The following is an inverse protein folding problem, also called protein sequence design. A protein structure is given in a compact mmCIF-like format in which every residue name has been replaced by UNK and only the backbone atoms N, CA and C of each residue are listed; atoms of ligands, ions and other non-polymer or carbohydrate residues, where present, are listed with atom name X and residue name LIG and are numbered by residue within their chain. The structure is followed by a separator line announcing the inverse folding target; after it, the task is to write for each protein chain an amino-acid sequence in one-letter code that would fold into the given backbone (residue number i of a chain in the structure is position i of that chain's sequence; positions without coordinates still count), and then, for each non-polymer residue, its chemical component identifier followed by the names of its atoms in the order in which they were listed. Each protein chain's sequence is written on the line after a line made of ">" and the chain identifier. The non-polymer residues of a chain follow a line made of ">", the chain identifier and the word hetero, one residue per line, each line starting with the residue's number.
data_IF_921651934511
#
_entry.id   IF_921651934511
#
_cell.length_a   1.000
_cell.length_b   1.000
_cell.length_c   1.000
_cell.angle_alpha   90.00
_cell.angle_beta   90.00
_cell.angle_gamma   90.00
#
_symmetry.space_group_name_H-M   'P 1'
#
loop_
_entity.id
_entity.type
_entity.pdbx_description
1 polymer ?
#
# COMPACT_ATOMS: atom_id res chain seq x y z
N UNK A 1 15.86 18.83 13.81
CA UNK A 1 15.44 18.04 12.52
C UNK A 1 14.53 16.97 13.74
N UNK A 2 13.12 16.86 12.92
CA UNK A 2 12.39 16.56 13.93
C UNK A 2 12.51 14.61 13.56
N UNK A 3 13.42 13.69 14.25
CA UNK A 3 13.91 12.39 13.81
C UNK A 3 12.55 11.45 13.39
N UNK A 4 11.95 11.63 14.27
CA UNK A 4 10.78 10.84 13.92
C UNK A 4 9.71 10.84 13.22
N UNK A 5 9.64 12.05 12.38
CA UNK A 5 9.21 12.31 11.12
C UNK A 5 10.10 11.77 9.85
N UNK A 6 11.47 12.08 10.13
CA UNK A 6 11.88 11.11 9.10
C UNK A 6 12.62 9.72 8.89
N UNK A 7 12.57 9.05 10.30
CA UNK A 7 12.35 7.54 10.19
C UNK A 7 10.85 6.97 9.96
N UNK A 8 9.45 7.86 10.10
CA UNK A 8 8.37 7.83 9.54
C UNK A 8 8.57 7.59 8.33
N UNK A 9 8.84 8.18 7.70
CA UNK A 9 8.98 8.54 6.12
C UNK A 9 9.70 7.42 5.33
N UNK A 10 10.73 7.20 5.88
CA UNK A 10 11.54 5.72 6.04
C UNK A 10 11.28 4.70 5.86
N UNK A 11 10.42 4.15 6.90
CA UNK A 11 9.60 3.42 6.91
C UNK A 11 8.40 2.72 5.73
N UNK A 12 8.01 4.22 5.29
CA UNK A 12 6.99 4.05 4.16
C UNK A 12 7.37 3.94 3.00
N UNK A 13 8.34 4.75 2.76
CA UNK A 13 8.80 5.05 1.32
C UNK A 13 9.97 4.99 0.99
N UNK A 14 10.68 4.46 2.32
CA UNK A 14 12.60 3.96 1.60
C UNK A 14 13.07 5.39 1.90
N UNK A 15 14.37 6.07 1.70
CA UNK A 15 15.60 6.46 1.90
C UNK A 15 15.06 7.63 0.84
N UNK A 16 15.03 6.77 -0.06
CA UNK A 16 14.92 7.94 -1.33
C UNK A 16 13.32 8.17 -1.78
N UNK A 17 12.04 7.51 -1.23
CA UNK A 17 11.22 8.08 -1.27
C UNK A 17 10.61 9.47 -0.31
N UNK A 18 11.29 9.01 1.28
CA UNK A 18 10.80 9.66 2.52
C UNK A 18 11.61 11.39 1.88
N UNK A 19 12.49 11.55 0.56
CA UNK A 19 12.95 12.89 0.67
C UNK A 19 11.81 13.69 -0.02
N UNK A 20 11.71 15.29 0.59
CA UNK A 20 10.84 15.98 0.27
C UNK A 20 9.36 15.55 0.03
N UNK A 21 8.61 14.68 0.89
CA UNK A 21 7.34 14.25 1.41
C UNK A 21 7.24 15.48 2.16
N UNK A 22 5.52 16.01 1.74
CA UNK A 22 5.22 17.09 1.76
C UNK A 22 5.04 16.92 3.47
N UNK A 23 4.55 17.89 4.54
CA UNK A 23 4.56 17.52 5.90
C UNK A 23 2.89 17.50 6.44
N UNK A 24 1.61 18.14 5.11
CA UNK A 24 0.54 17.90 5.25
C UNK A 24 0.07 16.94 5.04
N UNK A 25 0.85 15.95 3.85
CA UNK A 25 0.69 14.51 3.65
C UNK A 25 1.01 13.26 5.02
N UNK A 26 2.22 13.55 5.53
CA UNK A 26 2.95 13.44 6.57
C UNK A 26 2.14 13.14 7.69
N UNK A 27 1.40 14.39 8.13
CA UNK A 27 0.57 14.78 9.20
C UNK A 27 -0.67 13.76 8.64
N UNK A 28 -1.36 13.89 8.02
CA UNK A 28 -3.01 12.95 7.44
C UNK A 28 -2.33 11.42 7.66
N UNK A 29 -0.87 11.18 6.87
CA UNK A 29 -0.82 9.84 7.13
C UNK A 29 -0.50 9.19 8.71
N UNK A 30 -0.08 10.09 9.52
CA UNK A 30 -0.06 9.53 10.80
C UNK A 30 -1.40 9.62 11.89
N UNK A 31 -2.26 9.95 11.05
CA UNK A 31 -3.69 9.88 12.20
C UNK A 31 -4.23 8.89 11.39
N UNK A 32 -4.32 8.23 9.86
CA UNK A 32 -4.90 7.47 9.65
C UNK A 32 -4.26 6.21 9.98
N UNK A 33 -2.76 5.88 10.49
CA UNK A 33 -1.81 4.56 10.30
C UNK A 33 -2.16 4.64 12.24
N UNK A 34 -2.24 5.45 13.05
CA UNK A 34 -2.28 5.58 14.23
C UNK A 34 -3.57 4.15 14.62
N UNK A 35 -4.61 3.72 14.17
CA UNK A 35 -5.67 2.44 14.35
C UNK A 35 -5.94 1.33 13.02
N UNK A 36 -4.61 1.60 12.30
CA UNK A 36 -3.97 0.99 11.20
C UNK A 36 -3.52 -0.66 11.79
N UNK A 37 -4.23 -1.70 11.15
CA UNK A 37 -4.17 -3.23 11.88
C UNK A 37 -2.49 -3.82 10.75
N UNK A 38 -2.76 -2.63 9.51
CA UNK A 38 -1.34 -3.16 8.64
C UNK A 38 -1.77 -2.02 7.18
N UNK A 39 -0.37 -1.58 7.07
CA UNK A 39 -0.30 -0.67 5.77
C UNK A 39 0.74 -0.84 5.12
N UNK A 40 0.99 -0.42 3.94
CA UNK A 40 2.43 -0.65 2.63
C UNK A 40 1.95 0.62 2.08
N UNK A 41 3.37 1.08 1.81
CA UNK A 41 3.83 2.48 1.15
C UNK A 41 4.02 2.37 -0.14
N UNK A 42 4.26 3.10 -1.02
CA UNK A 42 4.82 2.35 -2.91
C UNK A 42 5.11 3.95 -3.34
N UNK A 43 6.20 4.21 -3.65
CA UNK A 43 6.77 5.15 -5.03
C UNK A 43 6.67 4.83 -6.15
N UNK A 44 6.16 5.79 -7.00
CA UNK A 44 6.20 6.06 -7.97
C UNK A 44 6.29 7.23 -9.00
N UNK A 45 7.81 7.32 -8.81
CA UNK A 45 9.14 8.91 -9.04
C UNK A 45 8.35 9.77 -8.38
N UNK A 46 7.70 10.78 -8.48
CA UNK A 46 6.96 11.75 -7.48
C UNK A 46 5.56 11.42 -6.88
N UNK A 47 4.99 10.17 -7.67
CA UNK A 47 3.84 10.19 -6.18
C UNK A 47 4.00 9.12 -4.76
N UNK A 48 3.61 9.07 -4.11
CA UNK A 48 3.79 8.54 -3.39
C UNK A 48 2.60 7.91 -2.21
N UNK A 49 1.81 7.15 -2.48
CA UNK A 49 1.21 6.19 -1.84
C UNK A 49 0.94 5.65 -0.79
N UNK A 50 0.03 5.61 0.26
CA UNK A 50 -0.30 4.37 1.23
C UNK A 50 -1.05 3.59 1.27
N UNK A 51 -1.39 2.14 1.83
CA UNK A 51 -2.33 1.90 1.21
C UNK A 51 -2.64 1.20 3.24
N UNK A 52 -3.60 1.06 3.64
CA UNK A 52 -3.92 1.02 5.13
C UNK A 52 -5.21 -0.39 4.96
N UNK A 53 -5.12 -0.70 6.39
CA UNK A 53 -6.25 -1.77 6.62
C UNK A 53 -7.03 -0.96 8.16
N UNK A 54 -7.94 -1.11 8.17
CA UNK A 54 -8.67 -1.12 9.75
C UNK A 54 -10.02 -1.87 10.04
N UNK A 55 -9.97 -2.79 10.59
CA UNK A 55 -11.07 -3.22 10.28
C UNK A 55 -11.18 -4.17 9.18
N UNK A 56 -12.75 -4.29 8.46
CA UNK A 56 -12.86 -4.45 7.31
C UNK A 56 -12.56 -2.95 5.96
N UNK A 57 -12.09 -2.45 6.72
CA UNK A 57 -11.87 -1.31 6.02
C UNK A 57 -10.49 -1.02 5.07
N UNK A 58 -10.22 -0.86 3.52
CA UNK A 58 -9.15 -0.50 3.10
C UNK A 58 -9.22 0.86 2.69
N UNK A 59 -8.57 0.99 2.95
CA UNK A 59 -8.08 3.26 2.35
C UNK A 59 -6.44 3.16 1.61
N UNK A 60 -6.48 4.14 0.91
CA UNK A 60 -5.72 4.62 0.35
C UNK A 60 -5.69 6.29 0.08
N UNK A 61 -4.08 6.40 0.75
CA UNK A 61 -4.00 7.87 0.52
C UNK A 61 -2.47 8.17 -0.63
N UNK A 62 -2.82 9.17 -1.83
CA UNK A 62 -1.55 9.03 -2.19
C UNK A 62 -1.30 11.01 -2.47
N UNK A 63 -0.27 11.24 -2.31
CA UNK A 63 0.18 12.49 -2.78
C UNK A 63 1.41 12.44 -3.93
N UNK A 64 0.96 13.63 -4.96
CA UNK A 64 1.58 13.82 -5.91
C UNK A 64 2.04 15.45 -5.79
N UNK A 65 3.71 15.53 -5.52
CA UNK A 65 4.55 16.58 -5.65
C UNK A 65 5.42 16.34 -4.33
N UNK A 66 6.23 17.33 -4.63
CA UNK A 66 6.96 17.52 -3.84
C UNK A 66 7.67 18.24 -2.28
N UNK A 67 6.76 19.80 -2.38
CA UNK A 67 6.37 20.32 -1.64
C UNK A 67 4.87 20.63 -1.14
N UNK A 68 4.66 21.37 0.24
CA UNK A 68 3.15 21.35 0.54
C UNK A 68 2.06 22.35 -0.20
N UNK A 69 2.88 23.65 -1.23
CA UNK A 69 2.03 24.15 -1.57
C UNK A 69 1.49 23.95 -2.68
N UNK A 70 2.22 22.95 -3.66
CA UNK A 70 2.18 22.57 -4.93
C UNK A 70 1.32 20.87 -4.80
N UNK A 71 2.04 20.37 -3.64
CA UNK A 71 0.63 18.92 -3.69
C UNK A 71 -0.42 18.77 -3.59
N UNK A 72 -0.73 18.03 -4.31
CA UNK A 72 -2.51 17.50 -4.53
C UNK A 72 -2.10 15.74 -3.26
N UNK A 73 -2.74 15.76 -2.46
CA UNK A 73 -3.45 14.76 -1.90
C UNK A 73 -4.87 14.21 -1.87
N UNK A 74 -5.16 13.10 -2.28
CA UNK A 74 -6.23 12.54 -2.94
C UNK A 74 -6.34 10.92 -2.22
N UNK A 75 -7.82 10.57 -1.86
CA UNK A 75 -7.33 9.21 -1.12
C UNK A 75 -8.90 8.44 -1.44
N UNK A 76 -9.29 7.02 -1.01
CA UNK A 76 -10.44 6.79 -0.85
C UNK A 76 -10.11 5.61 0.46
N UNK A 77 -11.50 5.35 0.84
CA UNK A 77 -11.75 3.86 1.50
C UNK A 77 -13.17 3.57 0.91
N UNK A 78 -12.53 2.25 0.97
CA UNK A 78 -13.88 0.80 0.83
C UNK A 78 -13.69 0.18 1.81
N UNK A 79 -15.43 -0.40 1.58
CA UNK A 79 -15.59 -1.61 2.36
C UNK A 79 -15.56 -2.79 1.68
N UNK A 80 -14.45 -3.35 2.93
CA UNK A 80 -14.55 -4.90 2.30
C UNK A 80 -15.68 -6.18 2.11
N UNK A 81 -16.23 -5.76 2.91
CA UNK A 81 -17.70 -6.68 3.17
C UNK A 81 -18.79 -6.25 1.53
N UNK A 82 -18.49 -5.18 0.59
CA UNK A 82 -18.95 -5.08 -0.37
C UNK A 82 -18.35 -4.71 -1.89
N UNK A 83 -17.37 -5.25 -1.62
CA UNK A 83 -16.20 -5.50 -2.49
C UNK A 83 -16.01 -6.33 -3.22
N UNK A 84 -15.52 -6.22 -4.55
CA UNK A 84 -15.65 -7.21 -6.23
C UNK A 84 -13.83 -7.52 -5.69
N UNK A 85 -13.42 -9.16 -4.97
CA UNK A 85 -12.58 -8.90 -5.77
C UNK A 85 -11.96 -10.10 -5.93
N UNK A 86 -10.76 -9.71 -6.87
CA UNK A 86 -10.26 -11.07 -7.84
C UNK A 86 -8.69 -11.16 -7.65
N UNK A 87 -8.17 -12.01 -7.42
CA UNK A 87 -6.90 -12.59 -7.54
C UNK A 87 -6.34 -13.88 -8.44
N UNK A 88 -5.15 -13.20 -8.79
CA UNK A 88 -4.32 -14.05 -9.71
C UNK A 88 -2.99 -14.24 -9.14
N UNK A 89 -2.69 -15.10 -9.69
CA UNK A 89 -0.86 -15.38 -9.14
C UNK A 89 -0.37 -15.52 -10.86
N UNK A 90 1.03 -14.73 -10.79
CA UNK A 90 1.76 -14.66 -12.29
C UNK A 90 2.84 -15.43 -11.98
N UNK A 91 3.60 -16.00 -12.72
CA UNK A 91 4.89 -16.96 -12.54
C UNK A 91 5.60 -16.21 -13.56
N UNK A 92 7.01 -15.95 -13.15
CA UNK A 92 7.81 -16.20 -14.24
C UNK A 92 8.60 -17.44 -14.44
N UNK A 93 8.92 -17.39 -15.37
CA UNK A 93 9.57 -19.14 -16.18
C UNK A 93 11.32 -18.68 -16.95
N UNK A 94 11.56 -17.37 -16.96
CA UNK A 94 12.51 -16.83 -17.51
C UNK A 94 13.56 -17.27 -16.87
N UNK A 95 14.06 -17.62 -16.10
CA UNK A 95 15.29 -17.88 -15.26
C UNK A 95 14.79 -19.41 -14.26
N UNK A 96 15.71 -20.60 -14.46
CA UNK A 96 15.75 -22.03 -13.77
C UNK A 96 15.36 -21.51 -12.28
N UNK A 97 15.47 -20.62 -11.93
CA UNK A 97 14.37 -20.49 -10.75
C UNK A 97 12.73 -19.90 -11.16
N UNK A 98 11.43 -20.79 -10.64
CA UNK A 98 10.31 -20.10 -11.10
C UNK A 98 9.95 -19.41 -9.94
N UNK A 99 9.94 -18.12 -10.13
CA UNK A 99 9.42 -17.17 -9.32
C UNK A 99 8.21 -16.90 -9.10
N UNK A 100 7.02 -16.39 -8.58
CA UNK A 100 5.90 -16.48 -8.29
C UNK A 100 5.48 -15.13 -7.56
N UNK A 101 4.36 -14.22 -7.90
CA UNK A 101 3.45 -13.51 -7.04
C UNK A 101 1.98 -12.99 -7.47
N UNK A 102 1.05 -12.46 -6.86
CA UNK A 102 0.32 -12.61 -6.58
C UNK A 102 -0.54 -10.68 -7.11
N UNK A 103 -1.47 -11.16 -7.72
CA UNK A 103 -2.35 -9.39 -8.21
C UNK A 103 -3.70 -9.43 -7.87
N UNK A 104 -3.80 -8.94 -6.33
CA UNK A 104 -4.94 -8.58 -6.37
C UNK A 104 -5.75 -7.28 -6.69
N UNK A 105 -7.23 -7.55 -7.01
CA UNK A 105 -7.82 -6.51 -7.62
C UNK A 105 -8.90 -6.25 -6.48
N UNK A 106 -9.34 -5.14 -6.28
CA UNK A 106 -10.80 -4.97 -5.59
C UNK A 106 -11.09 -3.92 -6.08
N UNK A 107 -12.57 -4.06 -6.50
CA UNK A 107 -13.63 -3.17 -7.52
C UNK A 107 -14.68 -2.92 -5.99
N UNK A 108 -14.84 -1.46 -5.70
CA UNK A 108 -16.43 -0.81 -5.17
C UNK A 108 -16.98 -0.60 -6.11
N UNK A 109 -18.22 -0.85 -5.58
CA UNK A 109 -19.67 -0.49 -6.85
C UNK A 109 -19.79 0.71 -7.20
N UNK A 110 -19.05 2.05 -7.41
CA UNK A 110 -18.68 2.96 -7.93
C UNK A 110 -17.38 3.31 -8.99
N UNK A 111 -17.09 1.70 -9.15
CA UNK A 111 -16.04 1.62 -10.37
C UNK A 111 -14.45 1.99 -10.33
N UNK A 112 -14.24 2.45 -9.35
CA UNK A 112 -13.00 2.15 -8.43
C UNK A 112 -12.22 1.30 -8.38
N UNK A 113 -11.27 1.10 -8.62
CA UNK A 113 -10.04 -0.59 -8.19
C UNK A 113 -9.03 0.20 -7.41
N UNK A 114 -8.73 -0.56 -6.92
CA UNK A 114 -7.12 -1.02 -6.07
C UNK A 114 -6.69 -2.15 -6.68
N UNK A 115 -5.51 -1.79 -7.16
CA UNK A 115 -4.63 -3.27 -7.78
C UNK A 115 -3.44 -3.22 -6.50
N UNK A 116 -3.27 -4.30 -5.87
CA UNK A 116 -1.86 -4.76 -5.61
C UNK A 116 -1.61 -5.71 -6.45
N UNK A 117 -0.13 -4.91 -6.82
CA UNK A 117 0.57 -6.31 -7.79
C UNK A 117 1.41 -6.54 -7.19
N UNK A 118 2.22 -7.90 -6.75
CA UNK A 118 3.30 -8.62 -6.12
C UNK A 118 4.07 -9.24 -7.29
N UNK A 119 3.41 -9.31 -8.95
CA UNK A 119 4.20 -10.29 -9.70
C UNK A 119 5.76 -9.82 -9.99
N UNK A 120 6.19 -10.87 -10.55
CA UNK A 120 7.54 -10.79 -10.47
C UNK A 120 8.13 -9.75 -11.79
N UNK A 121 7.14 -9.58 -12.80
CA UNK A 121 7.41 -8.57 -13.71
C UNK A 121 7.18 -7.09 -13.28
N UNK A 122 6.34 -6.84 -12.21
CA UNK A 122 6.22 -5.50 -11.32
C UNK A 122 6.80 -5.11 -10.56
N UNK A 123 7.39 -6.25 -9.93
CA UNK A 123 7.99 -5.83 -8.64
C UNK A 123 9.31 -6.66 -9.24
N UNK A 124 10.58 -6.79 -9.52
CA UNK A 124 11.94 -7.44 -9.68
C UNK A 124 12.36 -8.03 -8.39
N UNK A 125 11.93 -6.78 -7.82
CA UNK A 125 12.94 -7.03 -5.95
C UNK A 125 12.21 -8.14 -5.33
N UNK A 126 12.77 -8.83 -4.39
CA UNK A 126 11.77 -10.04 -4.24
C UNK A 126 11.40 -9.63 -2.66
N UNK A 127 12.75 -8.80 -1.91
CA UNK A 127 11.68 -8.22 -0.67
C UNK A 127 10.54 -7.09 -0.66
N UNK A 128 10.51 -6.57 -1.82
CA UNK A 128 9.89 -5.56 -1.80
C UNK A 128 8.29 -6.40 -2.53
N UNK A 129 8.87 -7.12 -2.96
CA UNK A 129 7.79 -7.91 -3.22
C UNK A 129 6.85 -8.70 -2.01
N UNK A 130 7.74 -9.33 -1.63
CA UNK A 130 7.53 -9.84 -0.21
C UNK A 130 6.55 -9.07 0.90
N UNK A 131 6.91 -7.89 1.06
CA UNK A 131 6.12 -6.87 1.58
C UNK A 131 4.54 -6.79 1.08
N UNK A 132 5.03 -6.30 -0.62
CA UNK A 132 3.02 -6.33 -1.12
C UNK A 132 2.50 -8.03 -0.69
N UNK A 133 3.14 -8.97 -0.96
CA UNK A 133 2.46 -10.49 -0.88
C UNK A 133 1.97 -10.40 0.68
N UNK A 134 2.77 -10.05 1.58
CA UNK A 134 2.35 -9.63 3.31
C UNK A 134 1.13 -8.98 3.16
N UNK A 135 0.90 -7.83 2.62
CA UNK A 135 -0.31 -6.78 2.49
C UNK A 135 -1.23 -7.72 1.99
N UNK A 136 -1.41 -8.17 0.81
CA UNK A 136 -2.42 -8.90 -0.07
C UNK A 136 -3.06 -10.06 1.32
N UNK A 137 -2.13 -10.92 2.06
CA UNK A 137 -2.83 -11.73 3.40
C UNK A 137 -3.11 -10.89 3.79
N UNK A 138 -2.86 -10.03 4.60
CA UNK A 138 -3.55 -8.91 5.86
C UNK A 138 -4.82 -8.52 5.16
N UNK A 139 -5.30 -8.45 3.68
CA UNK A 139 -6.46 -7.60 3.19
C UNK A 139 -7.32 -8.95 2.76
N UNK A 140 -6.67 -10.03 2.33
CA UNK A 140 -7.47 -11.49 2.80
C UNK A 140 -7.70 -11.96 3.49
N UNK A 141 -7.06 -11.70 5.46
CA UNK A 141 -7.31 -12.18 6.16
C UNK A 141 -8.74 -11.23 6.98
N UNK A 142 -8.77 -9.84 5.98
CA UNK A 142 -9.52 -9.30 6.60
C UNK A 142 -10.88 -9.00 5.92
N UNK A 143 -11.08 -9.31 4.41
CA UNK A 143 -12.26 -9.88 3.83
C UNK A 143 -12.88 -11.15 4.78
N UNK A 144 -12.07 -11.94 4.85
CA UNK A 144 -12.55 -13.37 5.64
C UNK A 144 -13.26 -13.07 7.20
N UNK A 145 -12.99 -12.24 7.37
CA UNK A 145 -13.42 -11.66 9.16
C UNK A 145 -12.85 -12.42 9.77
N UNK A 146 -11.65 -12.49 9.50
CA UNK A 146 -10.26 -12.75 10.71
C UNK A 146 -9.98 -11.74 11.42
N UNK A 147 -10.16 -11.90 12.51
CA UNK A 147 -9.61 -10.56 13.90
C UNK A 147 -8.00 -10.79 13.36
N UNK A 148 -7.52 -9.76 12.64
CA UNK A 148 -5.87 -9.37 12.63
C UNK A 148 -5.56 -9.20 13.38
N UNK A 149 -5.02 -10.27 14.73
CA UNK A 149 -4.02 -10.16 15.83
C UNK A 149 -3.05 -9.23 15.47
N UNK A 150 -2.42 -8.15 15.40
CA UNK A 150 -1.49 -7.45 15.55
C UNK A 150 -0.29 -8.37 16.71
N UNK A 151 0.97 -8.53 15.72
CA UNK A 151 2.03 -9.42 16.91
C UNK A 151 3.03 -7.89 17.09
#
# INVERSE_FOLDING_TARGET
>A
MNTNDDEFKEALFGKVGAKNTPKAYIAALRRLLKTSVAYLGEVDGTKRRVYWINGRSLGWLECRGSHDLGATIDGQVIQLNVAYVALKVDIDRSNDKAESGRVLSISASHGDRIKLDASPASVPDSEEREKIETFIDQVLSAIAGHSISGT
#
